data_IF_128962964034
#
_entry.id   IF_128962964034
#
_cell.length_a   1.000
_cell.length_b   1.000
_cell.length_c   1.000
_cell.angle_alpha   90.00
_cell.angle_beta   90.00
_cell.angle_gamma   90.00
#
_symmetry.space_group_name_H-M   'P 1'
#
loop_
_entity.id
_entity.type
_entity.pdbx_description
1 polymer ?
#
# COMPACT_ATOMS: atom_id res chain seq x y z
N UNK A 1 8.19 14.32 14.24
CA UNK A 1 8.38 13.96 13.46
C UNK A 1 7.48 12.61 12.59
N UNK A 2 6.12 12.73 11.65
CA UNK A 2 5.30 11.95 11.15
C UNK A 2 6.09 10.64 10.19
N UNK A 3 5.82 9.44 11.38
CA UNK A 3 6.65 8.03 10.24
C UNK A 3 5.57 7.42 9.39
N UNK A 4 6.10 7.18 8.58
CA UNK A 4 5.63 6.26 7.63
C UNK A 4 5.08 5.00 8.38
N UNK A 5 4.10 3.93 7.71
CA UNK A 5 4.00 2.38 7.93
C UNK A 5 5.13 1.64 8.34
N UNK A 6 5.95 1.37 7.09
CA UNK A 6 7.59 1.01 7.10
C UNK A 6 8.24 1.82 8.43
N UNK A 7 8.32 2.94 8.40
CA UNK A 7 9.31 2.88 9.11
C UNK A 7 9.02 3.20 10.49
N UNK A 8 7.33 3.11 10.70
CA UNK A 8 6.63 2.53 12.46
C UNK A 8 7.22 1.60 12.28
N UNK A 9 6.88 0.37 11.98
CA UNK A 9 7.56 -0.86 11.65
C UNK A 9 9.05 -1.10 12.05
N UNK A 10 9.71 -0.78 11.11
CA UNK A 10 11.46 -1.12 10.94
C UNK A 10 11.64 -0.63 12.31
N UNK A 11 11.33 0.84 13.13
CA UNK A 11 11.76 1.78 13.95
C UNK A 11 10.69 1.07 15.49
N UNK A 12 10.77 -0.34 15.44
CA UNK A 12 9.70 -0.57 16.83
C UNK A 12 10.68 -1.11 17.33
N UNK A 13 10.61 0.13 18.66
CA UNK A 13 12.01 -0.47 19.90
C UNK A 13 11.53 -2.14 20.19
N UNK A 14 10.26 -2.85 20.16
CA UNK A 14 10.44 -4.46 20.35
C UNK A 14 9.66 -5.08 19.64
N UNK A 15 10.58 -5.28 18.52
CA UNK A 15 10.68 -6.47 17.60
C UNK A 15 10.84 -7.30 17.94
N UNK A 16 10.26 -8.00 19.12
CA UNK A 16 10.13 -9.26 19.54
C UNK A 16 8.64 -9.69 19.66
N UNK A 17 8.05 -9.04 20.11
CA UNK A 17 6.79 -8.25 20.51
C UNK A 17 5.83 -7.86 19.31
N UNK A 18 6.57 -7.32 18.21
CA UNK A 18 5.81 -6.86 16.72
C UNK A 18 5.92 -8.14 16.40
N UNK A 19 6.95 -9.00 16.18
CA UNK A 19 6.58 -10.38 15.02
C UNK A 19 5.55 -11.32 15.67
N UNK A 20 5.88 -11.41 17.19
CA UNK A 20 5.07 -12.09 17.77
C UNK A 20 3.49 -11.22 17.98
N UNK A 21 2.75 -10.88 17.61
CA UNK A 21 1.44 -9.84 18.09
C UNK A 21 1.05 -9.34 16.42
N UNK A 22 2.03 -9.50 15.49
CA UNK A 22 1.60 -8.57 13.96
C UNK A 22 0.47 -9.99 13.45
N UNK A 23 0.36 -10.83 13.26
CA UNK A 23 -0.51 -12.30 13.15
C UNK A 23 -1.85 -12.04 14.17
N UNK A 24 -1.95 -11.17 14.69
CA UNK A 24 -3.25 -11.08 15.72
C UNK A 24 -3.69 -9.97 15.49
N UNK A 25 -3.07 -8.79 14.70
CA UNK A 25 -4.17 -7.54 14.06
C UNK A 25 -4.00 -7.52 12.70
N UNK A 26 -5.10 -6.87 12.91
CA UNK A 26 -5.72 -6.38 11.35
C UNK A 26 -5.68 -5.10 10.93
N UNK A 27 -5.54 -4.74 9.46
CA UNK A 27 -5.43 -3.50 8.60
C UNK A 27 -6.87 -3.37 7.70
N UNK A 28 -7.41 -4.55 7.68
CA UNK A 28 -8.05 -4.71 6.34
C UNK A 28 -9.42 -3.31 6.31
N UNK A 29 -9.74 -2.52 5.64
CA UNK A 29 -10.61 -1.70 5.43
C UNK A 29 -12.35 -2.67 5.26
N UNK A 30 -12.38 -3.20 4.29
CA UNK A 30 -13.12 -4.37 4.28
C UNK A 30 -13.70 -5.34 5.08
N UNK A 31 -13.02 -5.56 6.65
CA UNK A 31 -13.14 -6.48 7.54
C UNK A 31 -13.90 -7.51 7.31
N UNK A 32 -14.16 -8.85 7.49
CA UNK A 32 -15.24 -9.12 7.33
C UNK A 32 -16.18 -9.78 6.57
N UNK A 33 -16.07 -8.87 5.37
CA UNK A 33 -16.45 -8.50 3.69
C UNK A 33 -15.89 -10.02 2.96
N UNK A 34 -15.74 -11.04 3.21
CA UNK A 34 -14.82 -12.46 2.82
C UNK A 34 -14.95 -12.65 1.59
N UNK A 35 -16.48 -13.03 1.13
CA UNK A 35 -17.17 -13.74 0.34
C UNK A 35 -16.82 -13.86 -1.18
N UNK A 36 -16.09 -12.80 -1.74
CA UNK A 36 -15.12 -12.69 -2.92
C UNK A 36 -13.53 -13.06 -2.69
N UNK A 37 -13.29 -13.65 -1.83
CA UNK A 37 -11.89 -13.92 -1.19
C UNK A 37 -11.41 -15.31 -1.78
N UNK A 38 -10.61 -15.11 -2.36
CA UNK A 38 -9.62 -16.64 -3.04
C UNK A 38 -9.53 -17.13 -1.69
N UNK A 39 -9.25 -16.74 -0.80
CA UNK A 39 -8.60 -17.48 0.80
C UNK A 39 -9.65 -17.01 1.72
N UNK A 40 -10.87 -17.65 2.02
CA UNK A 40 -11.97 -17.25 2.44
C UNK A 40 -11.08 -16.69 4.33
N UNK A 41 -10.86 -18.01 4.57
CA UNK A 41 -10.01 -17.95 6.09
C UNK A 41 -8.83 -16.88 6.54
N UNK A 42 -8.29 -16.09 5.61
CA UNK A 42 -7.18 -15.42 5.81
C UNK A 42 -7.61 -14.16 6.24
N UNK A 43 -6.98 -13.59 7.02
CA UNK A 43 -7.16 -12.09 7.93
C UNK A 43 -7.53 -10.95 7.74
N UNK A 44 -6.53 -11.12 6.30
CA UNK A 44 -6.40 -9.57 5.88
C UNK A 44 -7.01 -10.06 4.25
N UNK A 45 -7.69 -8.66 3.62
CA UNK A 45 -8.05 -8.84 2.40
C UNK A 45 -6.73 -9.01 1.34
N UNK A 46 -6.19 -8.79 1.05
CA UNK A 46 -5.03 -7.90 0.26
C UNK A 46 -4.93 -7.07 -0.84
N UNK A 47 -6.08 -6.71 -0.82
CA UNK A 47 -6.60 -5.88 -1.85
C UNK A 47 -6.52 -4.28 -1.66
N UNK A 48 -7.33 -4.22 -0.56
CA UNK A 48 -7.51 -2.77 -0.29
C UNK A 48 -6.29 -1.54 0.34
N UNK A 49 -6.21 -0.66 0.31
CA UNK A 49 -5.30 0.49 0.20
C UNK A 49 -4.52 0.52 1.85
N UNK A 50 -4.98 -0.02 3.11
CA UNK A 50 -4.57 -0.29 4.27
C UNK A 50 -4.32 -1.89 4.63
N UNK A 51 -4.75 -2.35 3.66
CA UNK A 51 -3.73 -3.82 3.53
C UNK A 51 -2.28 -3.97 2.76
N UNK A 52 -2.39 -3.06 1.74
CA UNK A 52 -1.19 -2.90 0.64
C UNK A 52 -0.37 -1.87 1.70
N UNK A 53 -0.61 -0.84 2.48
CA UNK A 53 0.40 -0.10 3.11
C UNK A 53 0.97 -1.15 4.18
N UNK A 54 0.10 -2.15 4.86
CA UNK A 54 0.52 -3.21 6.15
C UNK A 54 2.04 -3.92 5.12
N UNK A 55 1.20 -4.25 4.02
CA UNK A 55 2.62 -5.52 3.45
C UNK A 55 3.75 -4.54 2.79
N UNK A 56 3.10 -3.66 2.62
CA UNK A 56 4.69 -2.68 2.27
C UNK A 56 5.61 -2.95 3.41
N UNK A 57 5.19 -2.47 4.63
CA UNK A 57 5.65 -2.35 5.69
C UNK A 57 6.22 -3.31 6.13
N UNK A 58 5.07 -5.07 6.42
CA UNK A 58 6.24 -5.45 7.11
C UNK A 58 7.24 -5.99 5.79
N UNK A 59 6.80 -5.75 4.66
CA UNK A 59 7.66 -6.20 3.69
C UNK A 59 9.38 -5.82 3.80
N UNK A 60 9.52 -4.34 3.77
CA UNK A 60 10.52 -3.51 4.41
C UNK A 60 11.36 -3.92 5.92
N UNK A 61 10.74 -4.39 7.02
CA UNK A 61 10.75 -5.43 8.00
C UNK A 61 11.37 -6.75 8.01
N UNK A 62 11.08 -7.36 6.55
CA UNK A 62 11.29 -8.62 6.29
C UNK A 62 10.38 -9.69 7.13
N UNK A 63 9.51 -9.44 7.28
CA UNK A 63 7.98 -9.83 8.12
C UNK A 63 6.87 -10.20 7.30
N UNK A 64 6.76 -10.09 6.01
CA UNK A 64 5.52 -10.16 5.49
C UNK A 64 5.81 -11.62 4.69
N UNK A 65 5.11 -11.90 5.61
CA UNK A 65 4.73 -13.99 5.63
C UNK A 65 3.28 -14.03 5.90
N UNK A 66 2.33 -13.01 5.86
CA UNK A 66 0.44 -12.71 6.02
C UNK A 66 0.33 -13.49 4.66
N UNK A 67 -1.30 -14.48 4.46
CA UNK A 67 -1.52 -14.78 3.62
C UNK A 67 -2.64 -14.47 3.65
N UNK A 68 -3.05 -13.64 2.38
CA UNK A 68 -4.18 -12.68 1.74
C UNK A 68 -5.23 -13.17 1.04
N UNK A 69 -6.24 -12.96 1.27
CA UNK A 69 -7.67 -13.23 0.59
C UNK A 69 -7.73 -12.82 -0.94
N UNK A 70 -7.36 -12.10 -1.64
CA UNK A 70 -6.87 -11.80 -2.61
C UNK A 70 -5.38 -11.27 -2.65
N UNK A 71 -4.74 -11.52 -3.10
CA UNK A 71 -2.98 -11.48 -3.25
C UNK A 71 -2.77 -10.53 -4.38
N UNK A 72 -2.60 -9.11 -4.20
CA UNK A 72 -2.89 -7.77 -5.43
C UNK A 72 -1.23 -8.29 -5.94
N UNK A 73 -0.34 -8.82 -5.44
CA UNK A 73 1.45 -8.99 -5.67
C UNK A 73 1.05 -10.34 -7.21
N UNK A 74 -0.12 -11.14 -7.12
CA UNK A 74 0.35 -12.63 -7.71
C UNK A 74 -0.85 -12.75 -8.43
N UNK A 75 -1.38 -11.09 -8.98
CA UNK A 75 -2.48 -11.12 -10.11
C UNK A 75 -4.27 -11.68 -10.07
N UNK A 76 -4.21 -11.43 -8.48
CA UNK A 76 -5.54 -12.38 -8.33
C UNK A 76 -6.50 -11.02 -8.62
N UNK A 77 -5.93 -9.80 -7.94
CA UNK A 77 -6.98 -8.78 -8.42
C UNK A 77 -5.87 -8.38 -9.65
N UNK A 78 -6.89 -7.93 -11.39
CA UNK A 78 -6.74 -7.75 -12.21
C UNK A 78 -6.65 -6.31 -12.10
N UNK A 79 -6.21 -5.39 -12.42
CA UNK A 79 -6.06 -3.74 -12.60
C UNK A 79 -6.96 -3.34 -13.13
N UNK A 80 -7.22 -4.31 -14.77
CA UNK A 80 -7.71 -4.17 -16.16
C UNK A 80 -9.18 -4.40 -15.75
N UNK A 81 -9.64 -4.74 -14.65
CA UNK A 81 -11.09 -5.41 -14.42
C UNK A 81 -11.68 -4.12 -13.65
N UNK A 82 -12.88 -4.29 -13.96
CA UNK A 82 -14.25 -3.35 -13.57
C UNK A 82 -14.53 -3.12 -12.07
N UNK A 83 -14.12 -4.12 -11.41
CA UNK A 83 -14.59 -3.89 -10.38
C UNK A 83 -13.63 -3.11 -9.00
N UNK A 84 -14.59 -2.59 -8.32
CA UNK A 84 -14.02 -1.77 -6.80
C UNK A 84 -12.60 -2.04 -7.23
N UNK A 85 -12.37 -3.18 -6.57
CA UNK A 85 -10.97 -3.40 -5.73
C UNK A 85 -10.00 -3.44 -7.43
N UNK A 86 -10.39 -3.30 -8.57
CA UNK A 86 -9.46 -3.03 -9.63
C UNK A 86 -9.60 -2.01 -9.97
N UNK A 87 -10.24 -0.68 -9.59
CA UNK A 87 -10.47 0.48 -9.85
C UNK A 87 -9.50 1.13 -8.87
N UNK A 88 -9.79 0.75 -7.59
CA UNK A 88 -8.30 0.58 -6.30
C UNK A 88 -7.08 1.03 -7.07
N UNK A 89 -6.79 -0.54 -7.27
CA UNK A 89 -5.47 -0.72 -7.43
C UNK A 89 -4.83 -0.08 -8.77
N UNK A 90 -5.58 0.19 -9.87
CA UNK A 90 -5.39 0.89 -10.99
C UNK A 90 -5.22 2.20 -11.02
N UNK A 91 -5.46 3.01 -10.12
CA UNK A 91 -5.92 4.04 -9.16
C UNK A 91 -3.84 4.57 -8.69
N UNK A 92 -3.44 3.05 -7.21
CA UNK A 92 -2.61 3.45 -6.57
C UNK A 92 -1.73 2.66 -8.07
N UNK A 93 -1.82 1.89 -9.21
CA UNK A 93 -0.81 1.83 -9.66
C UNK A 93 -0.35 2.77 -10.99
N UNK A 94 -1.37 3.82 -11.28
CA UNK A 94 -1.24 4.90 -11.87
C UNK A 94 -0.32 6.09 -11.33
N UNK A 95 -0.94 6.08 -9.78
CA UNK A 95 0.01 7.18 -9.25
C UNK A 95 1.23 6.74 -8.83
N UNK A 96 1.77 5.47 -8.71
CA UNK A 96 3.09 5.32 -8.20
C UNK A 96 3.63 5.04 -9.96
N UNK A 97 3.24 4.98 -11.38
CA UNK A 97 3.83 5.00 -12.10
C UNK A 97 4.21 6.41 -12.37
N UNK A 98 3.19 7.61 -12.38
CA UNK A 98 3.61 9.21 -12.53
C UNK A 98 5.04 9.60 -11.66
N UNK A 99 5.03 8.81 -10.65
CA UNK A 99 5.79 9.01 -9.35
C UNK A 99 6.25 10.53 -9.06
N UNK A 100 4.90 11.55 -8.92
CA UNK A 100 5.18 12.76 -8.43
C UNK A 100 5.71 12.98 -7.14
N UNK A 101 6.73 14.28 -7.78
CA UNK A 101 7.63 14.71 -6.21
C UNK A 101 6.77 15.44 -5.28
N UNK A 102 7.40 16.04 -4.09
CA UNK A 102 6.87 16.07 -3.01
C UNK A 102 5.83 17.68 -3.45
N UNK A 103 6.08 18.51 -4.49
CA UNK A 103 5.51 19.54 -4.68
C UNK A 103 4.31 19.48 -5.64
N UNK A 104 4.08 18.27 -6.46
CA UNK A 104 3.08 17.59 -7.29
C UNK A 104 2.03 16.89 -6.11
N UNK A 105 2.71 16.47 -4.80
CA UNK A 105 1.78 15.84 -3.97
C UNK A 105 0.98 16.58 -3.07
N UNK A 106 1.79 18.07 -2.37
CA UNK A 106 1.37 19.39 -1.96
C UNK A 106 0.40 19.43 -2.55
N UNK A 107 0.12 20.00 -4.01
CA UNK A 107 -0.78 20.37 -4.88
C UNK A 107 -2.04 19.54 -4.97
N UNK A 108 -1.99 18.27 -5.05
CA UNK A 108 -2.27 16.86 -4.88
C UNK A 108 -3.44 17.18 -3.68
N UNK A 109 -2.80 17.16 -2.49
CA UNK A 109 -3.48 16.97 -1.04
C UNK A 109 -3.87 18.54 -0.17
N UNK A 110 -3.25 19.55 -1.05
CA UNK A 110 -4.27 21.10 -0.95
C UNK A 110 -4.95 21.18 -1.61
N UNK A 111 -5.86 20.57 -3.27
CA UNK A 111 -6.64 20.32 -3.61
C UNK A 111 -7.54 19.38 -3.04
N UNK A 112 -7.45 18.65 -2.75
CA UNK A 112 -8.84 17.28 -2.22
C UNK A 112 -8.46 17.16 -0.81
N UNK A 113 -8.02 17.89 0.26
CA UNK A 113 -7.42 17.75 1.79
C UNK A 113 -8.28 18.84 2.49
N UNK A 114 -8.90 18.79 3.68
CA UNK A 114 -8.76 19.92 4.90
C UNK A 114 -7.75 20.16 5.60
N UNK A 115 -6.40 20.10 4.77
CA UNK A 115 -5.10 20.44 5.49
C UNK A 115 -4.75 21.43 5.90
N UNK A 116 -4.16 22.03 7.16
CA UNK A 116 -3.63 23.42 6.93
C UNK A 116 -2.30 23.29 6.29
N UNK A 117 -2.31 24.57 5.85
CA UNK A 117 -0.87 24.89 4.99
C UNK A 117 0.11 24.78 5.43
N UNK A 118 0.38 24.61 6.39
CA UNK A 118 1.90 24.51 7.86
C UNK A 118 1.74 23.04 7.38
N UNK A 119 0.60 22.27 7.22
CA UNK A 119 1.15 20.74 7.60
C UNK A 119 1.49 19.85 5.99
N UNK A 120 1.14 20.73 5.23
CA UNK A 120 1.09 20.74 3.45
C UNK A 120 2.46 19.21 3.15
N UNK A 121 3.59 20.77 3.69
CA UNK A 121 5.10 20.03 3.56
C UNK A 121 4.95 18.71 4.24
N UNK A 122 4.83 18.51 5.01
CA UNK A 122 5.18 17.41 5.87
C UNK A 122 4.26 16.14 5.64
N UNK A 123 3.22 16.49 4.96
CA UNK A 123 1.84 15.68 5.09
C UNK A 123 2.64 14.98 3.34
N UNK A 124 2.78 15.74 2.96
CA UNK A 124 3.39 15.42 0.75
C UNK A 124 4.87 14.47 1.16
N UNK A 125 5.80 15.08 2.14
CA UNK A 125 7.12 14.38 2.21
C UNK A 125 6.24 12.73 2.87
N UNK A 126 5.60 12.66 4.16
CA UNK A 126 4.91 11.35 4.61
C UNK A 126 4.61 10.86 3.72
N UNK A 127 3.84 11.02 2.23
CA UNK A 127 2.93 10.54 0.84
C UNK A 127 3.91 9.77 0.64
N UNK A 128 4.68 10.95 0.05
CA UNK A 128 6.10 10.56 -0.96
C UNK A 128 6.96 9.01 -0.48
N UNK A 129 7.25 9.04 1.03
CA UNK A 129 8.27 8.13 1.63
C UNK A 129 7.32 7.03 1.40
N UNK A 130 6.12 7.35 1.66
CA UNK A 130 4.65 5.61 2.02
C UNK A 130 4.75 4.98 0.72
N UNK A 131 4.83 5.97 -0.63
CA UNK A 131 4.25 5.01 -1.86
C UNK A 131 5.69 5.01 -2.34
N UNK A 132 6.93 5.12 -1.66
CA UNK A 132 8.16 4.21 -2.00
C UNK A 132 7.98 3.10 -1.59
N UNK A 133 7.75 2.98 -0.24
CA UNK A 133 7.63 1.77 0.34
C UNK A 133 6.67 0.63 -0.43
N UNK A 134 5.21 1.59 -1.37
CA UNK A 134 4.43 0.08 -1.68
C UNK A 134 5.36 -0.10 -2.91
N UNK A 135 5.84 1.31 -3.51
CA UNK A 135 6.58 1.07 -4.85
C UNK A 135 8.16 -0.37 -4.61
N UNK A 136 8.36 -0.48 -3.39
CA UNK A 136 9.84 -1.14 -3.61
C UNK A 136 8.83 -2.90 -3.50
N UNK A 137 7.82 -2.74 -2.69
CA UNK A 137 6.67 -3.54 -2.33
C UNK A 137 6.61 -4.55 -3.67
N UNK A 138 6.36 -3.68 -4.65
CA UNK A 138 5.48 -3.87 -5.76
C UNK A 138 6.82 -4.33 -7.18
N UNK A 139 7.77 -3.78 -7.18
CA UNK A 139 9.21 -4.22 -7.19
C UNK A 139 9.75 -5.51 -6.92
N UNK A 140 9.70 -5.91 -5.77
CA UNK A 140 10.05 -7.02 -5.29
C UNK A 140 8.82 -8.67 -5.36
N UNK A 141 7.80 -8.08 -5.38
CA UNK A 141 6.62 -9.19 -5.22
C UNK A 141 5.76 -9.33 -6.11
N UNK A 142 5.53 -8.28 -7.04
CA UNK A 142 4.58 -7.51 -7.91
C UNK A 142 4.60 -8.89 -9.46
N UNK A 143 3.82 -8.95 -10.18
CA UNK A 143 4.07 -9.49 -11.28
C UNK A 143 4.44 -9.01 -12.32
N UNK A 144 5.40 -9.57 -13.34
CA UNK A 144 6.26 -8.84 -14.45
C UNK A 144 5.30 -7.51 -15.10
N UNK A 145 3.53 -8.14 -14.96
CA UNK A 145 2.89 -6.61 -15.47
C UNK A 145 2.74 -5.95 -14.81
N UNK A 146 2.63 -5.87 -13.67
CA UNK A 146 2.70 -4.73 -12.37
C UNK A 146 4.30 -4.18 -12.29
N UNK A 147 5.09 -4.83 -12.26
CA UNK A 147 6.49 -4.39 -12.73
C UNK A 147 6.93 -3.23 -13.38
N UNK A 148 6.16 -4.13 -14.63
CA UNK A 148 6.15 -2.81 -15.88
C UNK A 148 5.28 -1.55 -15.68
N UNK A 149 4.43 -1.91 -15.44
CA UNK A 149 3.28 -0.66 -14.69
C UNK A 149 3.87 0.39 -14.35
N UNK A 150 4.56 0.12 -13.57
CA UNK A 150 4.98 1.18 -12.25
C UNK A 150 6.61 1.94 -12.68
N UNK A 151 7.02 0.96 -13.91
CA UNK A 151 8.51 1.54 -14.49
C UNK A 151 8.07 2.13 -15.80
N UNK A 152 7.17 1.67 -16.17
CA UNK A 152 6.19 2.74 -17.67
C UNK A 152 5.72 3.70 -17.32
N UNK A 153 6.52 5.21 -16.75
CA UNK A 153 6.38 6.61 -16.87
C UNK A 153 4.85 6.86 -17.40
N UNK A 154 3.73 6.53 -16.36
CA UNK A 154 2.65 6.33 -16.83
C UNK A 154 1.94 6.66 -18.42
N UNK A 155 1.93 6.14 -19.44
CA UNK A 155 1.22 5.76 -20.72
C UNK A 155 0.13 4.82 -20.61
N UNK A 156 -0.90 5.76 -20.54
CA UNK A 156 -2.53 5.12 -20.73
C UNK A 156 -2.13 5.80 -22.30
#
# INVERSE_FOLDING_TARGET
MTKTKGESVTQCQDQVALASYMSLTNSCAKRGHTRHWKRRTAGQCGQCMPCIYRRAALHAAGLDTEVYGNDVCTGEVDPNGTGESSNDLRSLLNLLAENPDTEALEDLLFANGHLDTSELSHAAELVHRGFREVRKLFEHKGTPEIRKWISAGGVI
#
